data_IF_050252798759
#
_entry.id   IF_050252798759
#
_cell.length_a   1.000
_cell.length_b   1.000
_cell.length_c   1.000
_cell.angle_alpha   90.00
_cell.angle_beta   90.00
_cell.angle_gamma   90.00
#
_symmetry.space_group_name_H-M   'P 1'
#
loop_
_entity.id
_entity.type
_entity.pdbx_description
1 polymer ?
#
# COMPACT_ATOMS: atom_id res chain seq x y z
N UNK A 1 17.73 -11.64 -23.01
CA UNK A 1 19.00 -10.98 -23.16
C UNK A 1 19.94 -10.98 -22.33
N UNK A 2 21.07 -11.73 -22.40
CA UNK A 2 22.06 -11.96 -21.73
C UNK A 2 22.84 -11.12 -20.96
N UNK A 3 22.60 -10.56 -19.78
CA UNK A 3 22.66 -9.58 -18.89
C UNK A 3 24.46 -10.01 -19.01
N UNK A 4 24.87 -8.19 -19.41
CA UNK A 4 26.51 -8.31 -19.75
C UNK A 4 27.02 -7.44 -18.44
N UNK A 5 27.84 -8.15 -17.53
CA UNK A 5 28.26 -7.49 -16.52
C UNK A 5 29.04 -6.65 -16.41
N UNK A 6 29.01 -5.03 -17.34
CA UNK A 6 29.97 -4.25 -17.56
C UNK A 6 30.55 -4.06 -16.71
N UNK A 7 30.34 -3.56 -15.26
CA UNK A 7 31.33 -3.35 -14.25
C UNK A 7 30.88 -4.43 -12.94
N UNK A 8 31.58 -5.69 -13.11
CA UNK A 8 31.79 -6.36 -11.84
C UNK A 8 33.09 -5.28 -11.15
N UNK A 9 32.95 -5.08 -9.87
CA UNK A 9 33.59 -4.98 -8.74
C UNK A 9 33.60 -5.47 -7.34
N UNK A 10 34.47 -5.64 -6.51
CA UNK A 10 35.15 -6.50 -5.10
C UNK A 10 34.26 -5.57 -4.16
N UNK A 11 33.28 -5.68 -3.65
CA UNK A 11 32.51 -4.63 -2.36
C UNK A 11 31.95 -5.66 -1.49
N UNK A 12 32.49 -4.78 -0.15
CA UNK A 12 31.98 -5.37 0.61
C UNK A 12 29.95 -5.15 0.56
N UNK A 13 29.37 -6.43 1.54
CA UNK A 13 28.19 -6.37 2.09
C UNK A 13 27.24 -5.07 1.94
N UNK A 14 27.73 -4.21 2.98
CA UNK A 14 27.64 -3.16 3.55
C UNK A 14 27.36 -2.13 2.41
N UNK A 15 28.76 -2.34 1.14
CA UNK A 15 29.07 -1.16 0.22
C UNK A 15 27.91 -1.02 -0.74
N UNK A 16 27.59 -2.78 -1.43
CA UNK A 16 26.48 -2.94 -2.25
C UNK A 16 24.95 -2.56 -1.39
N UNK A 17 24.78 -2.41 -0.18
CA UNK A 17 23.54 -1.64 0.15
C UNK A 17 23.66 -0.70 -0.24
N UNK A 18 24.99 0.13 0.46
CA UNK A 18 24.82 1.87 0.23
C UNK A 18 24.29 2.09 -1.67
N UNK A 19 25.27 1.47 -1.93
CA UNK A 19 25.30 1.85 -3.50
C UNK A 19 24.07 1.65 -4.19
N UNK A 20 23.27 0.65 -4.03
CA UNK A 20 22.15 0.34 -4.41
C UNK A 20 20.74 1.27 -3.90
N UNK A 21 21.00 1.86 -2.35
CA UNK A 21 20.09 2.90 -1.86
C UNK A 21 20.15 4.29 -2.84
N UNK A 22 21.59 4.49 -3.18
CA UNK A 22 21.85 6.25 -3.82
C UNK A 22 21.50 5.47 -5.40
N UNK A 23 21.65 4.23 -6.17
CA UNK A 23 20.69 4.38 -7.76
C UNK A 23 19.31 4.34 -7.22
N UNK A 24 18.68 3.82 -5.97
CA UNK A 24 17.52 4.32 -5.83
C UNK A 24 16.71 5.78 -5.20
N UNK A 25 17.69 6.47 -5.02
CA UNK A 25 17.32 7.59 -5.05
C UNK A 25 16.57 8.01 -3.50
N UNK A 26 16.89 7.00 -2.53
CA UNK A 26 16.45 7.28 -1.44
C UNK A 26 16.98 8.46 -0.67
N UNK A 27 16.65 9.43 -0.09
CA UNK A 27 16.79 10.51 0.64
C UNK A 27 16.96 9.62 2.41
N UNK A 28 16.26 8.89 2.64
CA UNK A 28 16.37 8.73 4.05
C UNK A 28 16.74 7.37 4.61
N UNK A 29 17.46 7.04 5.38
CA UNK A 29 17.89 5.63 5.89
C UNK A 29 17.22 6.29 7.77
N UNK A 30 15.98 5.39 8.17
CA UNK A 30 15.49 5.54 9.30
C UNK A 30 16.04 4.52 10.45
N UNK A 31 16.61 4.42 11.11
CA UNK A 31 16.75 3.45 11.81
C UNK A 31 17.47 3.76 13.47
N UNK A 32 18.04 2.73 14.29
CA UNK A 32 17.89 2.81 15.58
C UNK A 32 19.34 2.55 15.81
N UNK A 33 21.03 2.91 16.05
CA UNK A 33 21.95 2.55 16.12
C UNK A 33 22.08 1.04 16.84
N UNK A 34 22.75 -0.17 16.70
CA UNK A 34 23.52 -0.84 17.48
C UNK A 34 24.25 -1.74 16.92
N UNK A 35 24.65 -2.56 17.78
CA UNK A 35 25.87 -3.39 17.57
C UNK A 35 25.27 -4.36 16.17
N UNK A 36 24.31 -5.12 15.69
CA UNK A 36 23.97 -5.48 14.13
C UNK A 36 24.21 -4.91 13.32
N UNK A 37 24.03 -3.90 13.25
CA UNK A 37 23.69 -2.40 11.99
C UNK A 37 25.08 -1.44 12.21
N UNK A 38 25.72 -1.58 12.50
CA UNK A 38 27.01 -0.73 12.60
C UNK A 38 27.94 -1.05 12.02
N UNK A 39 28.03 -2.33 11.06
CA UNK A 39 28.54 -2.71 9.62
C UNK A 39 27.95 -2.15 8.66
N UNK A 40 26.76 -1.97 8.39
CA UNK A 40 26.06 -1.39 7.42
C UNK A 40 26.75 0.31 7.27
N UNK A 41 26.52 0.63 8.71
CA UNK A 41 26.52 2.61 8.77
C UNK A 41 27.53 3.42 8.32
N UNK A 42 28.62 2.59 8.59
CA UNK A 42 29.95 2.71 8.18
C UNK A 42 30.18 3.04 6.75
N UNK A 43 29.05 2.48 5.80
CA UNK A 43 29.09 2.68 4.35
C UNK A 43 28.42 3.75 4.26
N UNK A 44 27.53 4.14 4.99
CA UNK A 44 27.04 5.43 4.94
C UNK A 44 27.69 6.73 5.17
N UNK A 45 28.85 6.69 6.27
CA UNK A 45 29.12 7.95 6.69
C UNK A 45 29.99 9.19 5.70
N UNK A 46 30.25 8.30 4.54
CA UNK A 46 30.76 9.39 3.58
C UNK A 46 29.20 9.90 2.27
N UNK A 47 28.62 9.33 2.42
CA UNK A 47 27.12 9.64 1.54
C UNK A 47 25.91 10.42 2.01
N UNK A 48 26.47 10.77 3.44
CA UNK A 48 25.25 11.92 4.02
C UNK A 48 25.08 12.97 3.15
N UNK A 49 25.78 13.38 2.30
CA UNK A 49 25.14 14.48 1.29
C UNK A 49 23.86 13.64 0.41
N UNK A 50 23.87 12.75 0.31
CA UNK A 50 22.84 12.10 -0.30
C UNK A 50 21.71 11.58 -0.20
N UNK A 51 22.36 10.93 1.69
CA UNK A 51 20.83 9.93 2.29
C UNK A 51 20.90 10.26 3.74
N UNK A 52 20.59 11.29 4.10
CA UNK A 52 20.43 11.61 5.49
C UNK A 52 20.29 10.38 6.50
N UNK A 53 20.60 9.97 8.08
CA UNK A 53 20.35 8.83 8.37
C UNK A 53 19.75 9.73 9.55
N UNK A 54 18.71 8.94 9.89
CA UNK A 54 17.00 9.64 10.67
C UNK A 54 17.69 8.60 12.14
N UNK A 55 17.51 9.71 13.23
CA UNK A 55 17.43 8.78 14.25
C UNK A 55 16.53 8.76 15.23
N UNK A 56 15.17 7.74 15.55
CA UNK A 56 14.19 8.04 16.22
C UNK A 56 14.96 7.56 17.35
N UNK A 57 14.24 7.82 18.56
CA UNK A 57 14.24 7.38 20.21
C UNK A 57 14.21 5.74 20.30
N UNK A 58 13.32 4.83 19.47
CA UNK A 58 13.03 3.63 19.83
C UNK A 58 12.89 2.71 18.26
N UNK A 59 12.75 1.72 18.20
CA UNK A 59 12.73 1.13 16.93
C UNK A 59 11.38 0.81 16.21
N UNK A 60 10.39 0.81 17.21
CA UNK A 60 9.16 0.75 16.58
C UNK A 60 8.52 2.38 15.93
N UNK A 61 9.29 3.38 16.16
CA UNK A 61 9.20 4.57 15.48
C UNK A 61 9.65 4.84 14.36
N UNK A 62 10.75 4.16 13.60
CA UNK A 62 11.77 3.90 12.21
C UNK A 62 10.24 3.29 11.68
N UNK A 63 9.69 2.24 11.82
CA UNK A 63 8.69 1.59 11.16
C UNK A 63 7.72 2.58 10.65
N UNK A 64 7.24 3.51 11.89
CA UNK A 64 6.29 4.44 12.16
C UNK A 64 6.26 5.66 11.07
N UNK A 65 7.68 6.09 11.23
CA UNK A 65 8.07 7.01 9.97
C UNK A 65 7.93 6.80 8.74
N UNK A 66 8.67 5.69 8.35
CA UNK A 66 8.90 5.01 6.83
C UNK A 66 7.71 5.08 6.40
N UNK A 67 6.27 4.26 7.29
CA UNK A 67 5.17 4.07 6.79
C UNK A 67 4.29 5.80 6.31
N UNK A 68 4.92 6.17 7.26
CA UNK A 68 4.30 7.77 6.87
C UNK A 68 4.74 8.39 6.03
N UNK A 69 5.71 8.30 5.49
CA UNK A 69 6.65 8.66 4.35
C UNK A 69 5.96 8.07 3.41
N UNK A 70 5.56 6.86 3.07
CA UNK A 70 5.65 6.02 2.08
C UNK A 70 3.86 6.38 1.79
N UNK A 71 3.06 6.56 2.68
CA UNK A 71 1.86 7.44 2.53
C UNK A 71 1.63 8.35 1.86
N UNK A 72 2.50 9.06 1.97
CA UNK A 72 2.15 10.73 1.33
C UNK A 72 2.98 10.54 -0.27
N UNK A 73 4.39 9.87 -0.29
CA UNK A 73 5.18 9.76 -1.52
C UNK A 73 5.15 9.06 -2.20
N UNK A 74 4.68 8.08 -1.95
CA UNK A 74 4.88 6.22 -2.46
C UNK A 74 5.74 5.78 -2.88
N UNK A 75 6.73 6.39 -2.18
CA UNK A 75 7.85 5.39 -2.19
C UNK A 75 8.91 4.95 -0.59
N UNK A 76 9.05 4.26 -0.80
CA UNK A 76 9.16 3.08 0.32
C UNK A 76 11.23 3.49 0.65
N UNK A 77 11.11 3.57 1.89
CA UNK A 77 12.08 4.11 3.05
C UNK A 77 12.86 2.52 3.61
N UNK A 78 14.25 2.29 3.47
CA UNK A 78 14.67 1.97 4.23
C UNK A 78 14.43 1.84 5.85
N UNK A 79 14.64 0.90 6.20
CA UNK A 79 14.54 1.19 7.90
C UNK A 79 15.49 -0.22 8.13
N UNK A 80 15.95 0.15 9.34
CA UNK A 80 17.21 -0.75 10.13
C UNK A 80 16.87 -0.49 11.66
N UNK A 81 17.50 -1.80 12.15
CA UNK A 81 17.25 -2.36 13.37
C UNK A 81 18.51 -3.38 13.70
N UNK A 82 18.69 -3.16 14.82
CA UNK A 82 20.18 -4.21 15.40
C UNK A 82 19.54 -5.68 15.75
N UNK A 83 19.78 -5.98 16.67
CA UNK A 83 19.83 -7.75 16.66
C UNK A 83 18.78 -7.42 18.11
N UNK A 84 18.05 -8.96 17.99
CA UNK A 84 17.31 -9.45 19.66
C UNK A 84 16.64 -8.24 19.70
N UNK A 85 16.52 -7.95 20.80
CA UNK A 85 15.24 -6.79 20.92
C UNK A 85 14.66 -5.77 20.16
N UNK A 86 15.73 -5.14 19.28
CA UNK A 86 15.42 -4.54 18.16
C UNK A 86 14.20 -4.90 17.36
N UNK A 87 14.62 -5.61 16.26
CA UNK A 87 13.79 -6.52 15.37
C UNK A 87 12.58 -6.89 16.12
N UNK A 88 12.50 -7.79 17.01
CA UNK A 88 11.38 -7.42 17.82
C UNK A 88 10.37 -6.28 18.22
N UNK A 89 10.85 -5.20 18.48
CA UNK A 89 10.24 -3.63 18.59
C UNK A 89 9.68 -3.27 17.32
N UNK A 90 10.29 -3.67 16.62
CA UNK A 90 9.87 -3.13 15.15
C UNK A 90 8.52 -3.52 14.55
N UNK A 91 8.50 -5.20 14.96
CA UNK A 91 7.27 -5.86 14.28
C UNK A 91 5.67 -4.99 14.56
N UNK A 92 5.56 -4.38 15.23
CA UNK A 92 4.47 -3.52 15.43
C UNK A 92 4.58 -2.97 14.06
N UNK A 93 5.27 -1.82 13.89
CA UNK A 93 5.38 -0.93 12.57
C UNK A 93 5.73 -1.47 11.42
N UNK A 94 6.01 -2.94 11.02
CA UNK A 94 5.79 -3.88 10.55
C UNK A 94 4.79 -4.56 9.80
N UNK A 95 4.02 -4.49 10.47
CA UNK A 95 2.35 -5.18 10.88
C UNK A 95 1.37 -3.96 10.46
N UNK A 96 1.64 -3.13 11.27
CA UNK A 96 0.81 -2.05 10.53
C UNK A 96 0.51 -1.43 9.13
N UNK A 97 2.25 -1.57 9.01
CA UNK A 97 2.35 -1.14 7.42
C UNK A 97 1.59 -2.33 6.57
N UNK A 98 1.89 -3.90 6.87
CA UNK A 98 1.06 -5.02 6.34
C UNK A 98 -0.20 -4.89 5.85
N UNK A 99 -0.79 -4.77 6.86
CA UNK A 99 -2.47 -4.28 6.88
C UNK A 99 -2.90 -3.32 6.16
N UNK A 100 -2.03 -2.22 6.05
CA UNK A 100 -2.35 -0.50 5.67
C UNK A 100 -1.88 -0.96 4.08
N UNK A 101 -1.26 -1.76 3.89
CA UNK A 101 -0.65 -1.44 2.31
C UNK A 101 -0.06 -0.90 1.92
N UNK A 102 0.78 -0.63 3.33
CA UNK A 102 2.41 0.61 3.02
C UNK A 102 4.03 -0.44 2.69
N UNK A 103 4.45 0.17 2.08
CA UNK A 103 5.81 -0.44 2.02
C UNK A 103 6.95 0.41 2.73
N UNK A 104 7.80 -0.48 2.92
CA UNK A 104 9.04 0.06 3.73
C UNK A 104 10.07 -0.92 3.45
N UNK A 105 11.86 -0.96 2.88
CA UNK A 105 13.03 -2.12 3.23
C UNK A 105 12.74 -2.40 5.14
N UNK A 106 12.91 -3.57 5.90
CA UNK A 106 13.24 -3.40 7.12
C UNK A 106 14.71 -4.74 7.29
N UNK A 107 15.72 -3.90 7.39
CA UNK A 107 16.75 -3.96 7.52
C UNK A 107 17.29 -4.69 9.04
N UNK A 108 17.71 -6.03 9.50
CA UNK A 108 17.42 -6.22 10.71
C UNK A 108 18.95 -7.15 10.59
N UNK A 109 19.76 -6.55 11.51
CA UNK A 109 21.15 -7.57 12.19
C UNK A 109 20.74 -8.81 12.83
N UNK A 110 21.48 -9.69 12.99
CA UNK A 110 21.79 -10.65 13.34
C UNK A 110 23.25 -11.05 13.85
N UNK A 111 23.61 -11.83 14.84
CA UNK A 111 24.90 -12.47 14.98
C UNK A 111 25.94 -13.04 13.90
N UNK A 112 26.67 -13.04 13.89
CA UNK A 112 28.03 -13.58 12.71
C UNK A 112 27.37 -15.16 12.66
N UNK A 113 27.37 -15.04 11.36
CA UNK A 113 27.09 -16.60 10.83
C UNK A 113 27.87 -17.85 11.60
N UNK A 114 29.20 -17.33 11.12
CA UNK A 114 30.14 -18.18 12.58
C UNK A 114 30.03 -18.80 13.96
N UNK A 115 28.82 -17.37 14.34
CA UNK A 115 28.96 -17.82 15.64
C UNK A 115 26.85 -17.90 16.09
N UNK A 116 26.95 -18.41 15.07
CA UNK A 116 24.95 -18.97 15.28
C UNK A 116 24.73 -20.05 16.00
N UNK A 117 23.79 -20.25 16.92
CA UNK A 117 23.95 -21.36 17.96
C UNK A 117 24.86 -21.71 19.27
N UNK A 118 25.60 -20.21 18.95
CA UNK A 118 27.03 -20.35 20.35
C UNK A 118 26.50 -19.31 21.63
N UNK A 119 25.51 -18.70 20.98
CA UNK A 119 25.21 -17.67 22.62
C UNK A 119 25.80 -16.21 22.40
N UNK A 120 25.86 -15.86 21.41
CA UNK A 120 26.24 -14.99 20.81
C UNK A 120 25.44 -13.61 20.98
N UNK A 121 26.31 -12.49 21.77
CA UNK A 121 25.19 -11.56 22.22
C UNK A 121 23.79 -11.18 21.30
N UNK A 122 22.68 -11.16 22.29
CA UNK A 122 21.16 -11.10 21.58
C UNK A 122 21.45 -11.64 20.10
N UNK A 123 21.40 -12.98 19.95
CA UNK A 123 21.53 -14.28 18.60
C UNK A 123 19.92 -14.11 19.07
N UNK A 124 19.49 -14.28 17.32
CA UNK A 124 18.39 -14.61 16.93
C UNK A 124 17.60 -15.83 16.37
N UNK A 125 19.14 -16.43 16.55
CA UNK A 125 19.18 -17.96 15.76
C UNK A 125 19.76 -19.17 16.78
N UNK A 126 19.13 -19.44 18.00
CA UNK A 126 19.40 -19.97 18.80
C UNK A 126 18.93 -21.71 19.09
N UNK A 127 19.03 -22.85 18.03
CA UNK A 127 18.57 -23.79 18.03
C UNK A 127 16.85 -23.97 17.90
N UNK A 128 16.68 -23.08 16.68
CA UNK A 128 15.81 -22.36 15.91
C UNK A 128 15.04 -21.47 16.41
N UNK A 129 15.26 -21.23 17.79
CA UNK A 129 14.65 -20.11 18.79
C UNK A 129 14.58 -19.12 18.53
N UNK A 130 13.62 -18.19 18.76
CA UNK A 130 14.27 -16.36 18.28
C UNK A 130 14.41 -16.27 16.51
N UNK A 131 14.07 -16.79 15.60
CA UNK A 131 14.31 -16.50 13.70
C UNK A 131 13.58 -15.68 13.99
N UNK A 132 14.17 -14.60 13.68
CA UNK A 132 13.30 -13.28 13.88
C UNK A 132 12.69 -13.25 11.93
N UNK A 133 13.73 -13.88 11.03
CA UNK A 133 13.39 -14.21 9.48
C UNK A 133 11.93 -14.45 9.38
N UNK A 134 11.82 -16.08 10.16
CA UNK A 134 10.53 -16.28 9.69
C UNK A 134 9.36 -16.26 11.29
N UNK A 135 9.62 -15.49 12.07
CA UNK A 135 8.72 -14.74 12.85
C UNK A 135 7.84 -13.36 12.37
N UNK A 136 8.84 -12.97 11.55
CA UNK A 136 7.88 -11.43 10.96
C UNK A 136 7.70 -11.64 9.50
N UNK A 137 7.45 -13.16 9.02
CA UNK A 137 6.80 -13.61 7.22
C UNK A 137 5.70 -13.45 7.82
N UNK A 138 4.77 -13.44 8.61
CA UNK A 138 3.40 -13.40 8.37
C UNK A 138 2.90 -12.18 8.64
N UNK A 139 3.64 -10.94 8.05
CA UNK A 139 3.39 -9.38 8.31
C UNK A 139 4.28 -8.68 7.00
N UNK A 140 5.34 -9.55 6.39
CA UNK A 140 6.11 -9.10 5.64
C UNK A 140 5.39 -9.85 3.97
N UNK A 141 5.90 -8.81 2.51
CA UNK A 141 5.79 -9.79 1.32
C UNK A 141 6.91 -10.73 1.32
N UNK A 142 8.10 -10.78 1.40
CA UNK A 142 9.27 -11.58 1.69
C UNK A 142 9.85 -11.56 2.98
N UNK A 143 10.57 -12.27 3.38
CA UNK A 143 11.83 -12.45 4.38
C UNK A 143 12.57 -12.91 3.72
N UNK A 144 13.81 -12.37 3.06
CA UNK A 144 15.22 -12.92 3.00
C UNK A 144 16.27 -12.77 4.32
N UNK A 145 17.04 -14.00 4.21
CA UNK A 145 18.25 -14.04 5.02
C UNK A 145 19.67 -14.11 4.37
N UNK A 146 20.20 -12.72 3.92
CA UNK A 146 21.48 -13.02 3.58
C UNK A 146 22.63 -13.29 4.02
N UNK A 147 23.13 -14.56 3.21
CA UNK A 147 23.83 -15.74 3.81
C UNK A 147 25.81 -15.35 3.45
N UNK A 148 25.54 -14.47 2.17
CA UNK A 148 26.54 -14.03 1.66
C UNK A 148 26.63 -12.57 1.04
N UNK A 149 27.94 -12.02 1.14
CA UNK A 149 27.79 -10.52 0.43
C UNK A 149 26.53 -10.50 -1.06
N UNK A 150 27.48 -11.41 -1.54
CA UNK A 150 26.82 -11.61 -3.28
C UNK A 150 25.39 -11.50 -3.23
N UNK A 151 24.57 -12.46 -1.95
CA UNK A 151 22.93 -12.16 -2.39
C UNK A 151 22.19 -10.98 -2.08
N UNK A 152 23.00 -10.12 -1.37
CA UNK A 152 22.62 -8.35 -1.48
C UNK A 152 22.18 -8.01 -2.74
N UNK A 153 23.32 -7.73 -3.76
CA UNK A 153 23.07 -7.93 -4.91
C UNK A 153 21.27 -8.11 -5.84
N UNK A 154 20.96 -9.34 -5.26
CA UNK A 154 20.21 -10.01 -5.76
C UNK A 154 18.63 -9.70 -5.05
N UNK A 155 18.90 -9.54 -3.71
CA UNK A 155 17.42 -9.73 -2.73
C UNK A 155 17.11 -7.73 -3.30
N UNK A 156 18.03 -6.64 -3.23
CA UNK A 156 17.39 -5.80 -3.47
C UNK A 156 16.74 -5.58 -4.14
N UNK A 157 16.94 -5.39 -5.68
CA UNK A 157 16.30 -5.12 -6.44
C UNK A 157 15.05 -6.19 -6.62
N UNK A 158 14.94 -7.50 -5.87
CA UNK A 158 13.70 -7.91 -6.02
C UNK A 158 12.81 -7.41 -4.53
N UNK A 159 13.11 -7.00 -3.49
CA UNK A 159 12.55 -6.58 -2.76
C UNK A 159 12.45 -4.91 -2.92
N UNK A 160 12.50 -3.98 -3.51
CA UNK A 160 11.91 -2.68 -3.74
C UNK A 160 10.60 -3.34 -5.16
N UNK A 161 11.20 -4.40 -5.97
CA UNK A 161 9.94 -4.69 -6.56
C UNK A 161 9.05 -5.25 -6.41
N UNK A 162 9.21 -5.99 -5.36
CA UNK A 162 7.98 -6.43 -4.32
C UNK A 162 7.32 -5.49 -3.69
N UNK A 163 7.70 -4.28 -3.53
CA UNK A 163 7.22 -3.47 -2.01
C UNK A 163 6.21 -2.61 -3.29
N UNK A 164 6.56 -2.45 -4.92
CA UNK A 164 6.02 -1.29 -5.07
C UNK A 164 5.20 -2.46 -5.99
N UNK A 165 4.65 -4.06 -6.61
CA UNK A 165 4.01 -3.87 -7.13
C UNK A 165 2.78 -5.03 -6.92
N UNK A 166 1.08 -5.19 -7.38
CA UNK A 166 0.57 -5.62 -6.80
C UNK A 166 0.24 -4.78 -5.97
N UNK A 167 -0.75 -5.25 -4.67
CA UNK A 167 -0.44 -4.48 -3.18
C UNK A 167 0.45 -3.87 -2.84
N UNK A 168 0.63 -3.19 -2.51
CA UNK A 168 2.10 -2.79 -1.43
C UNK A 168 2.23 -3.53 -0.07
N UNK A 169 3.77 -3.57 0.23
CA UNK A 169 3.87 -3.90 1.65
C UNK A 169 5.25 -3.87 1.96
N UNK A 170 5.74 -3.81 3.24
CA UNK A 170 7.36 -4.21 3.56
C UNK A 170 7.70 -5.74 3.58
N UNK A 171 8.99 -4.80 3.24
CA UNK A 171 9.82 -6.32 2.82
C UNK A 171 10.87 -6.35 4.08
N UNK A 172 11.25 -7.67 4.09
CA UNK A 172 12.42 -7.79 5.07
C UNK A 172 13.76 -8.45 4.76
N UNK A 173 14.80 -7.80 5.25
CA UNK A 173 16.14 -8.27 4.93
C UNK A 173 17.13 -8.84 5.94
N UNK A 174 17.51 -9.89 6.45
CA UNK A 174 18.07 -9.90 7.73
C UNK A 174 19.32 -10.19 7.30
N UNK A 175 20.33 -8.94 7.68
CA UNK A 175 22.02 -9.30 7.32
C UNK A 175 22.71 -9.58 9.00
N UNK A 176 23.36 -11.02 8.41
CA UNK A 176 24.36 -11.23 9.49
C UNK A 176 25.63 -10.22 9.65
N UNK A 177 26.19 -9.85 10.88
CA UNK A 177 27.46 -9.07 10.97
C UNK A 177 28.48 -8.96 9.90
N UNK A 178 28.58 -10.23 10.21
CA UNK A 178 29.74 -10.54 9.42
C UNK A 178 29.69 -10.00 7.27
N UNK A 179 28.37 -10.28 6.91
CA UNK A 179 27.79 -10.48 6.16
C UNK A 179 28.38 -8.92 5.37
N UNK A 180 27.92 -8.08 6.61
CA UNK A 180 28.33 -6.46 6.39
C UNK A 180 29.56 -6.61 5.55
N UNK A 181 30.39 -7.23 6.17
CA UNK A 181 32.23 -6.71 5.70
C UNK A 181 32.68 -7.74 4.78
N UNK A 182 31.99 -8.88 4.37
CA UNK A 182 32.65 -9.59 3.72
C UNK A 182 32.02 -9.33 2.32
N UNK A 183 33.40 -9.59 1.37
CA UNK A 183 33.36 -8.76 0.43
C UNK A 183 33.34 -10.19 -0.99
N UNK A 184 32.18 -9.33 -1.82
CA UNK A 184 32.26 -10.55 -2.99
C UNK A 184 32.23 -9.40 -4.70
N UNK A 185 32.55 -10.44 -5.43
CA UNK A 185 32.93 -9.77 -6.52
C UNK A 185 31.57 -9.82 -7.27
N UNK A 186 30.50 -8.56 -8.00
CA UNK A 186 29.40 -8.26 -8.20
C UNK A 186 29.31 -7.34 -9.07
N UNK A 187 27.81 -7.29 -9.40
CA UNK A 187 27.59 -6.14 -10.28
C UNK A 187 25.93 -5.63 -9.20
N UNK A 188 26.01 -4.01 -8.90
CA UNK A 188 24.89 -3.68 -8.20
C UNK A 188 23.86 -3.54 -9.33
N UNK A 189 22.79 -3.75 -9.34
CA UNK A 189 21.59 -3.53 -10.27
C UNK A 189 21.33 -2.29 -10.46
N UNK A 190 20.81 -2.27 -11.70
CA UNK A 190 19.84 -0.61 -12.08
C UNK A 190 18.53 -0.33 -11.62
N UNK A 191 17.87 0.07 -10.72
CA UNK A 191 16.26 0.01 -10.51
C UNK A 191 15.50 -0.01 -11.72
N UNK A 192 16.08 1.00 -12.58
CA UNK A 192 15.74 1.05 -14.10
C UNK A 192 15.43 -0.48 -14.66
N UNK A 193 16.61 -0.99 -14.59
CA UNK A 193 16.06 -2.87 -15.01
C UNK A 193 15.46 -3.62 -14.66
N UNK A 194 15.21 -3.10 -13.18
CA UNK A 194 14.66 -4.24 -12.27
C UNK A 194 13.35 -3.60 -12.07
N UNK A 195 12.90 -2.90 -11.47
CA UNK A 195 11.81 -2.08 -10.87
C UNK A 195 11.20 -0.95 -12.10
N UNK A 196 11.51 -0.17 -12.46
CA UNK A 196 10.83 1.40 -13.03
C UNK A 196 10.66 0.60 -14.68
N UNK A 197 10.92 0.00 -15.16
CA UNK A 197 11.05 -0.73 -16.39
C UNK A 197 9.17 -1.79 -16.41
N UNK A 198 8.92 -2.05 -15.62
CA UNK A 198 7.97 -2.98 -15.50
C UNK A 198 6.23 -2.19 -15.74
N UNK A 199 5.92 -2.06 -16.53
CA UNK A 199 4.37 -1.71 -16.88
C UNK A 199 3.86 -2.77 -15.35
N UNK A 200 3.08 -2.70 -14.12
CA UNK A 200 2.53 -3.10 -13.76
C UNK A 200 0.99 -2.83 -13.11
N UNK A 201 0.59 -1.89 -13.76
CA UNK A 201 -0.65 -1.02 -13.72
C UNK A 201 -1.62 -1.78 -14.55
N UNK A 202 -2.29 -2.73 -14.13
CA UNK A 202 -3.25 -3.73 -15.00
C UNK A 202 -3.98 -3.21 -15.10
N UNK A 203 -5.06 -3.36 -16.24
CA UNK A 203 -6.61 -2.80 -16.64
C UNK A 203 -7.74 -3.84 -16.60
N UNK A 204 -8.66 -3.76 -17.31
CA UNK A 204 -9.83 -4.48 -17.34
C UNK A 204 -9.95 -4.82 -18.91
N UNK A 205 -10.53 -5.91 -19.69
CA UNK A 205 -10.76 -6.36 -20.94
C UNK A 205 -11.96 -5.24 -21.18
N UNK A 206 -12.17 -5.19 -22.28
CA UNK A 206 -12.96 -3.78 -22.70
C UNK A 206 -14.69 -4.08 -22.72
N UNK A 207 -15.13 -5.18 -23.12
CA UNK A 207 -16.17 -6.15 -22.34
C UNK A 207 -16.83 -6.38 -20.82
N UNK A 208 -15.60 -5.88 -20.14
CA UNK A 208 -15.77 -5.74 -18.54
C UNK A 208 -16.08 -4.60 -18.31
N UNK A 209 -15.25 -3.48 -19.04
CA UNK A 209 -15.49 -1.98 -19.10
C UNK A 209 -16.70 -1.33 -19.65
N UNK A 210 -16.70 -1.75 -21.00
CA UNK A 210 -18.32 -2.03 -21.53
C UNK A 210 -19.34 -2.55 -20.55
N UNK A 211 -19.47 -3.83 -19.69
CA UNK A 211 -21.01 -3.95 -18.52
C UNK A 211 -20.57 -3.31 -17.48
N UNK A 212 -19.52 -2.42 -16.83
CA UNK A 212 -19.70 -1.32 -15.93
C UNK A 212 -20.13 -0.45 -16.12
N UNK A 213 -19.89 -0.08 -17.25
CA UNK A 213 -20.22 1.76 -18.04
C UNK A 213 -22.43 1.35 -17.64
N UNK A 214 -22.48 -0.01 -18.43
CA UNK A 214 -23.76 0.15 -19.04
C UNK A 214 -24.55 -0.57 -17.64
N UNK A 215 -24.40 -1.12 -16.39
CA UNK A 215 -24.87 -1.35 -15.41
C UNK A 215 -24.69 0.30 -14.87
N UNK A 216 -24.18 1.04 -14.59
CA UNK A 216 -23.83 2.25 -13.95
C UNK A 216 -25.16 2.97 -14.78
N UNK A 217 -25.48 3.02 -16.29
CA UNK A 217 -26.38 3.85 -16.82
C UNK A 217 -27.88 3.18 -16.14
N UNK A 218 -27.93 1.87 -16.22
CA UNK A 218 -29.04 1.66 -16.15
C UNK A 218 -29.53 1.88 -14.49
N UNK A 219 -28.99 1.94 -13.78
CA UNK A 219 -29.40 1.86 -12.31
C UNK A 219 -29.60 3.40 -12.11
N UNK A 220 -30.88 3.26 -10.89
CA UNK A 220 -31.48 4.49 -9.95
C UNK A 220 -30.89 5.47 -9.21
N UNK A 221 -29.91 4.40 -8.41
CA UNK A 221 -29.10 4.71 -7.58
C UNK A 221 -27.88 4.46 -7.20
N UNK A 222 -26.95 4.86 -8.40
CA UNK A 222 -25.18 4.30 -8.56
C UNK A 222 -24.93 5.72 -7.15
N UNK A 223 -23.95 4.55 -6.61
CA UNK A 223 -22.57 5.15 -6.00
C UNK A 223 -20.96 4.99 -5.90
N UNK A 224 -20.57 5.17 -5.91
CA UNK A 224 -19.26 4.92 -5.87
C UNK A 224 -18.88 5.38 -4.61
N UNK A 225 -17.89 3.65 -3.99
CA UNK A 225 -17.17 3.43 -2.79
C UNK A 225 -15.65 3.77 -3.62
N UNK A 226 -14.80 4.66 -2.45
CA UNK A 226 -13.64 5.40 -2.97
C UNK A 226 -12.94 4.66 -1.73
N UNK A 227 -12.54 3.65 -1.57
CA UNK A 227 -11.62 3.08 -1.26
C UNK A 227 -10.14 3.70 -0.72
N UNK A 228 -8.64 3.00 0.11
CA UNK A 228 -7.30 2.99 -0.08
C UNK A 228 -6.73 3.01 -1.02
N UNK A 229 -7.35 2.24 -1.96
CA UNK A 229 -6.52 1.72 -3.34
C UNK A 229 -6.65 2.85 -4.27
N UNK A 230 -7.62 3.71 -4.00
CA UNK A 230 -7.51 5.30 -4.97
C UNK A 230 -6.49 5.97 -4.26
N UNK A 231 -6.02 5.87 -3.58
CA UNK A 231 -4.91 6.71 -2.84
C UNK A 231 -3.48 6.44 -2.90
N UNK A 232 -3.55 4.44 -3.20
CA UNK A 232 -2.28 4.22 -3.32
C UNK A 232 -2.03 4.00 -4.90
N UNK A 233 -3.25 3.97 -5.83
CA UNK A 233 -2.71 4.14 -6.81
C UNK A 233 -3.04 5.50 -8.04
N UNK A 234 -2.66 6.20 -6.74
CA UNK A 234 -2.53 8.31 -7.25
C UNK A 234 -3.80 8.38 -8.60
N UNK A 235 -5.19 7.71 -8.12
CA UNK A 235 -6.12 7.98 -9.01
C UNK A 235 -7.49 8.92 -8.67
N UNK A 236 -6.94 9.71 -7.46
CA UNK A 236 -7.66 10.62 -7.34
C UNK A 236 -8.12 11.80 -8.65
N UNK A 237 -7.43 12.17 -9.46
CA UNK A 237 -8.12 12.97 -10.67
C UNK A 237 -8.85 11.73 -11.39
N UNK A 238 -8.53 10.89 -11.66
CA UNK A 238 -9.49 9.99 -12.56
C UNK A 238 -10.88 9.62 -11.69
N UNK A 239 -10.82 9.79 -10.32
CA UNK A 239 -12.01 9.38 -9.81
C UNK A 239 -12.96 10.93 -9.86
N UNK A 240 -12.47 11.97 -9.75
CA UNK A 240 -12.86 12.94 -9.82
C UNK A 240 -13.81 13.34 -11.12
N UNK A 241 -12.81 13.33 -12.12
CA UNK A 241 -13.67 13.20 -13.85
C UNK A 241 -14.53 12.17 -13.84
N UNK A 242 -14.15 11.08 -13.76
CA UNK A 242 -15.58 10.10 -13.45
C UNK A 242 -16.70 9.95 -12.78
N UNK A 243 -16.47 10.51 -12.10
CA UNK A 243 -17.55 10.71 -10.79
C UNK A 243 -18.17 11.98 -11.62
N UNK A 244 -17.86 13.18 -12.07
CA UNK A 244 -18.35 14.16 -12.74
C UNK A 244 -18.91 14.05 -14.15
N UNK A 245 -18.46 13.16 -15.29
CA UNK A 245 -18.89 12.66 -16.48
C UNK A 245 -19.76 11.85 -16.06
N UNK A 246 -19.99 10.65 -15.44
CA UNK A 246 -20.92 10.14 -14.61
C UNK A 246 -22.08 10.85 -13.88
N UNK A 247 -21.66 11.82 -13.36
CA UNK A 247 -22.79 12.46 -12.12
C UNK A 247 -22.97 11.32 -11.39
N UNK A 248 -22.19 10.58 -10.92
CA UNK A 248 -22.31 9.67 -9.77
C UNK A 248 -21.76 10.07 -8.42
N UNK A 249 -22.52 9.91 -7.09
CA UNK A 249 -22.02 10.25 -5.78
C UNK A 249 -20.94 9.39 -5.63
N UNK A 250 -19.95 10.08 -4.49
CA UNK A 250 -18.59 9.70 -4.28
C UNK A 250 -19.31 9.28 -3.01
N UNK A 251 -19.11 7.99 -1.91
CA UNK A 251 -18.57 7.82 -0.74
C UNK A 251 -17.09 7.26 -0.37
N UNK A 252 -16.10 7.45 1.00
CA UNK A 252 -14.94 7.26 1.24
C UNK A 252 -15.32 6.29 2.23
N UNK A 253 -14.44 5.24 1.91
CA UNK A 253 -14.15 4.73 3.28
C UNK A 253 -13.10 5.65 4.13
N UNK A 254 -12.56 5.18 5.34
CA UNK A 254 -11.39 5.23 6.30
C UNK A 254 -10.38 5.82 5.46
N UNK A 255 -10.12 4.90 4.99
CA UNK A 255 -8.37 5.13 4.13
C UNK A 255 -8.63 5.21 2.83
N UNK A 256 -9.48 5.82 2.05
CA UNK A 256 -9.92 6.69 0.83
C UNK A 256 -10.54 7.91 1.08
N UNK A 257 -10.27 8.46 2.37
CA UNK A 257 -10.67 9.94 2.76
C UNK A 257 -9.64 10.47 2.00
N UNK A 258 -9.71 11.86 1.40
CA UNK A 258 -9.31 12.55 0.63
C UNK A 258 -9.21 11.99 -0.89
N UNK A 259 -9.84 11.15 -1.15
CA UNK A 259 -9.46 10.60 -2.80
C UNK A 259 -10.36 11.44 -3.57
N UNK A 260 -11.42 12.38 -2.78
CA UNK A 260 -12.07 13.25 -3.17
C UNK A 260 -12.32 14.42 -2.41
N UNK A 261 -12.22 15.63 -2.69
CA UNK A 261 -12.39 16.51 -1.76
C UNK A 261 -13.39 16.60 -1.32
N UNK A 262 -13.24 16.75 0.49
CA UNK A 262 -14.86 16.98 1.02
C UNK A 262 -16.31 18.31 0.66
N UNK A 263 -15.11 19.58 -0.06
CA UNK A 263 -15.92 20.43 -0.42
C UNK A 263 -16.95 19.80 -1.92
N UNK A 264 -16.56 18.66 -2.43
CA UNK A 264 -16.60 18.49 -4.20
C UNK A 264 -17.98 18.19 -3.80
N UNK A 265 -19.17 18.73 -4.44
CA UNK A 265 -20.65 18.62 -4.54
C UNK A 265 -21.19 16.68 -4.51
N UNK A 266 -20.33 16.23 -5.46
CA UNK A 266 -20.93 14.60 -5.29
C UNK A 266 -19.88 13.97 -4.42
N UNK A 267 -19.23 14.44 -3.38
CA UNK A 267 -19.03 13.69 -1.94
C UNK A 267 -19.61 13.89 -1.08
N UNK A 268 -20.18 12.64 -0.41
CA UNK A 268 -20.86 12.49 0.79
C UNK A 268 -20.49 12.18 2.04
N UNK A 269 -18.80 12.16 2.09
CA UNK A 269 -18.02 11.73 2.97
C UNK A 269 -17.68 10.68 2.59
N UNK A 270 -17.63 10.17 4.34
CA UNK A 270 -17.19 8.72 4.90
C UNK A 270 -17.97 7.75 5.26
N UNK A 271 -18.26 6.92 5.18
CA UNK A 271 -19.00 5.71 4.81
C UNK A 271 -18.46 4.65 6.22
N UNK A 272 -19.55 4.40 6.81
CA UNK A 272 -19.19 2.94 8.32
C UNK A 272 -19.73 3.24 9.17
N UNK A 273 -18.99 2.68 10.90
CA UNK A 273 -19.42 3.14 11.77
C UNK A 273 -19.49 4.34 12.17
N UNK A 274 -18.08 5.09 12.07
CA UNK A 274 -18.23 6.52 12.59
C UNK A 274 -18.60 7.59 10.74
N UNK A 275 -19.19 6.75 10.15
CA UNK A 275 -19.09 7.50 8.73
C UNK A 275 -20.67 9.04 8.97
N UNK A 276 -20.24 9.77 7.86
CA UNK A 276 -21.45 10.61 7.60
C UNK A 276 -22.66 10.61 7.40
N UNK A 277 -23.94 10.85 7.99
CA UNK A 277 -25.47 10.75 7.59
C UNK A 277 -25.67 10.19 6.32
N UNK A 278 -25.28 11.25 5.63
CA UNK A 278 -25.68 11.49 4.17
C UNK A 278 -24.93 10.17 3.49
N UNK A 279 -23.68 9.99 3.87
CA UNK A 279 -22.93 8.71 3.19
C UNK A 279 -23.10 7.08 3.29
N UNK A 280 -24.00 7.09 4.73
CA UNK A 280 -24.68 5.67 5.20
C UNK A 280 -25.82 5.73 4.79
N UNK A 281 -26.85 6.87 4.20
CA UNK A 281 -27.69 6.64 4.23
C UNK A 281 -28.08 6.41 2.43
N UNK A 282 -27.28 7.17 1.65
CA UNK A 282 -26.37 6.55 0.47
C UNK A 282 -26.13 5.59 0.24
N UNK A 283 -25.13 4.77 0.75
CA UNK A 283 -25.32 3.65 0.78
C UNK A 283 -26.07 2.51 1.02
N UNK A 284 -27.20 2.68 1.87
CA UNK A 284 -28.19 2.02 2.04
C UNK A 284 -28.97 1.88 0.97
N UNK A 285 -29.17 2.99 0.54
CA UNK A 285 -30.18 2.80 -0.51
C UNK A 285 -29.66 2.67 -1.78
N UNK A 286 -28.34 2.81 -2.13
CA UNK A 286 -28.44 2.52 -2.96
C UNK A 286 -28.36 1.07 -3.94
N UNK A 287 -28.95 1.05 -5.39
CA UNK A 287 -29.02 0.04 -6.50
C UNK A 287 -27.86 -0.72 -6.54
N UNK A 288 -26.58 0.05 -7.24
CA UNK A 288 -25.70 -0.35 -7.50
C UNK A 288 -24.26 -0.05 -6.48
N UNK A 289 -23.02 -0.21 -6.20
CA UNK A 289 -21.83 0.41 -5.87
C UNK A 289 -21.15 0.09 -6.48
N UNK A 290 -20.03 0.80 -7.28
CA UNK A 290 -19.20 0.93 -7.82
C UNK A 290 -17.52 1.12 -6.65
N UNK A 291 -17.05 -0.17 -6.18
CA UNK A 291 -16.33 -0.10 -5.09
C UNK A 291 -14.97 -0.20 -5.68
N UNK A 292 -13.94 1.12 -5.27
CA UNK A 292 -12.94 1.43 -5.87
C UNK A 292 -11.36 0.70 -4.85
N UNK A 293 -11.04 -0.25 -4.80
CA UNK A 293 -9.99 -0.79 -4.18
C UNK A 293 -10.36 -0.51 -2.58
N UNK A 294 -11.12 -1.45 -1.76
CA UNK A 294 -12.13 -1.40 -0.79
C UNK A 294 -12.57 -2.89 -0.51
N UNK A 295 -11.36 -2.93 0.81
CA UNK A 295 -11.70 -4.30 1.32
C UNK A 295 -12.80 -4.57 2.07
N UNK A 296 -13.74 -3.92 2.51
CA UNK A 296 -14.86 -4.17 3.33
C UNK A 296 -14.52 -4.58 5.00
N UNK A 297 -13.93 -3.69 5.30
CA UNK A 297 -13.15 -4.35 6.97
C UNK A 297 -14.69 -4.14 7.80
N UNK A 298 -14.60 -4.93 8.64
CA UNK A 298 -15.42 -4.56 9.81
C UNK A 298 -16.03 -2.70 10.56
N UNK A 299 -14.75 -2.08 10.75
CA UNK A 299 -15.48 -0.60 11.07
C UNK A 299 -15.98 0.06 9.67
N UNK A 300 -15.83 -0.40 8.33
CA UNK A 300 -16.27 0.22 7.29
C UNK A 300 -17.67 -0.01 7.13
N UNK A 301 -17.89 -1.53 7.46
CA UNK A 301 -19.10 -2.58 7.01
C UNK A 301 -20.22 -2.34 8.24
N UNK A 302 -19.77 -2.15 9.49
CA UNK A 302 -20.54 -2.23 10.61
C UNK A 302 -20.70 -3.59 10.80
N UNK A 303 -19.69 -4.64 10.88
CA UNK A 303 -19.66 -5.67 11.00
C UNK A 303 -20.26 -7.04 9.97
N UNK A 304 -20.79 -6.40 8.76
CA UNK A 304 -21.24 -7.16 8.00
C UNK A 304 -22.56 -7.25 8.18
N UNK A 305 -22.68 -6.71 8.81
CA UNK A 305 -24.63 -6.90 9.19
C UNK A 305 -25.25 -6.31 7.68
N UNK A 306 -25.89 -6.63 6.86
CA UNK A 306 -27.28 -6.51 6.10
C UNK A 306 -28.02 -5.06 6.30
N UNK A 307 -28.19 -4.15 5.52
CA UNK A 307 -28.91 -2.85 6.32
C UNK A 307 -28.41 -1.61 7.30
N UNK A 308 -27.26 -2.29 7.49
CA UNK A 308 -26.56 -1.83 8.24
C UNK A 308 -25.85 -0.51 7.75
N UNK A 309 -24.72 -0.52 7.30
CA UNK A 309 -23.79 -0.04 6.15
C UNK A 309 -23.96 0.42 5.04
N UNK A 310 -24.40 -1.19 4.17
CA UNK A 310 -24.86 -1.47 3.01
C UNK A 310 -26.07 -2.80 3.05
N UNK A 311 -26.28 -2.76 1.54
CA UNK A 311 -27.94 -3.81 1.75
C UNK A 311 -27.41 -4.76 0.44
N UNK A 312 -25.80 -5.29 0.70
CA UNK A 312 -25.95 -6.51 -0.31
C UNK A 312 -26.31 -7.78 0.27
N UNK A 313 -26.89 -8.56 -0.36
CA UNK A 313 -26.91 -8.56 -1.89
C UNK A 313 -28.04 -7.84 -2.79
N UNK A 314 -28.69 -7.20 -2.07
CA UNK A 314 -29.97 -6.34 -3.08
C UNK A 314 -29.31 -5.23 -3.31
N UNK A 315 -28.18 -4.68 -3.34
CA UNK A 315 -27.38 -3.42 -3.65
C UNK A 315 -26.40 -4.23 -4.69
N UNK A 316 -26.73 -4.07 -6.15
CA UNK A 316 -25.26 -4.91 -6.78
C UNK A 316 -23.84 -4.36 -6.46
N UNK A 317 -22.76 -4.93 -6.64
CA UNK A 317 -21.64 -4.69 -6.15
C UNK A 317 -20.96 -4.82 -7.43
N UNK A 318 -20.10 -3.85 -7.66
CA UNK A 318 -18.98 -4.22 -8.46
C UNK A 318 -17.56 -3.62 -8.13
N UNK A 319 -16.56 -4.31 -7.71
CA UNK A 319 -15.28 -4.38 -7.03
C UNK A 319 -14.14 -4.45 -7.98
N UNK A 320 -13.50 -3.50 -7.80
CA UNK A 320 -12.34 -3.19 -8.79
C UNK A 320 -11.01 -3.46 -7.54
N UNK A 321 -10.27 -4.11 -7.36
CA UNK A 321 -9.69 -4.06 -6.78
C UNK A 321 -7.70 -4.38 -7.07
N UNK A 322 -6.78 -4.31 -6.78
CA UNK A 322 -5.93 -4.85 -6.86
C UNK A 322 -5.04 -6.59 -6.43
N UNK A 323 -5.55 -6.44 -5.56
CA UNK A 323 -5.78 -8.01 -4.90
C UNK A 323 -6.55 -8.80 -5.24
N UNK A 324 -6.31 -10.09 -5.67
CA UNK A 324 -7.19 -10.90 -6.15
C UNK A 324 -8.36 -11.55 -4.75
N UNK A 325 -7.99 -11.61 -3.96
CA UNK A 325 -8.23 -12.32 -2.89
C UNK A 325 -9.00 -11.34 -2.28
N UNK A 326 -9.11 -9.77 -2.73
CA UNK A 326 -9.96 -9.21 -1.56
C UNK A 326 -11.98 -9.13 -2.80
N UNK A 327 -11.56 -10.01 -4.22
CA UNK A 327 -12.88 -9.48 -4.54
C UNK A 327 -13.69 -11.04 -4.67
N UNK A 328 -14.67 -10.37 -4.05
CA UNK A 328 -16.07 -11.41 -3.33
C UNK A 328 -15.71 -12.01 -2.26
N UNK A 329 -14.75 -10.96 -1.06
CA UNK A 329 -14.19 -11.98 -0.16
C UNK A 329 -15.33 -11.93 0.99
N UNK A 330 -15.91 -10.57 0.75
CA UNK A 330 -17.49 -10.63 2.22
C UNK A 330 -18.23 -9.98 1.53
N UNK A 331 -18.74 -10.11 0.61
CA UNK A 331 -20.00 -9.35 -0.45
C UNK A 331 -19.82 -10.27 -1.67
N UNK A 332 -20.75 -11.05 -2.33
CA UNK A 332 -21.10 -11.56 -3.62
C UNK A 332 -20.80 -10.37 -4.66
N UNK A 333 -20.25 -10.37 -5.76
CA UNK A 333 -20.04 -9.40 -6.95
C UNK A 333 -20.81 -9.53 -8.11
N UNK A 334 -20.89 -8.84 -8.68
CA UNK A 334 -22.05 -8.75 -10.11
C UNK A 334 -20.79 -8.38 -10.99
N UNK A 335 -19.73 -7.82 -10.91
CA UNK A 335 -18.28 -7.71 -11.49
C UNK A 335 -17.17 -7.59 -10.84
N UNK A 336 -16.46 -8.44 -10.99
CA UNK A 336 -15.25 -8.46 -10.52
C UNK A 336 -13.78 -8.01 -11.38
N UNK A 337 -13.16 -7.11 -10.63
CA UNK A 337 -11.87 -6.37 -11.91
C UNK A 337 -11.09 -6.77 -11.19
N UNK A 338 -9.71 -7.95 -11.40
CA UNK A 338 -8.29 -7.62 -10.66
C UNK A 338 -7.53 -6.42 -11.45
N UNK A 339 -7.30 -5.38 -11.26
CA UNK A 339 -6.92 -3.89 -11.52
C UNK A 339 -6.33 -2.95 -10.94
N UNK A 340 -5.68 -2.16 -11.78
CA UNK A 340 -5.09 -0.59 -11.09
C UNK A 340 -6.02 -0.10 -11.38
N UNK A 341 -6.61 0.46 -10.06
CA UNK A 341 -7.79 1.90 -9.91
C UNK A 341 -7.52 3.14 -11.30
N UNK A 342 -6.43 3.45 -11.35
CA UNK A 342 -5.89 4.63 -11.82
C UNK A 342 -6.25 4.17 -13.61
N UNK A 343 -5.89 2.85 -14.05
CA UNK A 343 -5.97 1.93 -15.23
C UNK A 343 -7.56 1.92 -15.62
N UNK A 344 -8.18 1.27 -14.63
CA UNK A 344 -9.19 1.05 -14.68
C UNK A 344 -10.43 2.53 -14.95
N UNK A 345 -10.33 2.94 -14.16
CA UNK A 345 -11.16 4.27 -14.29
C UNK A 345 -10.84 5.26 -15.45
N UNK A 346 -9.16 5.46 -15.98
CA UNK A 346 -8.89 5.67 -17.27
C UNK A 346 -10.07 5.11 -18.47
N UNK A 347 -9.69 4.18 -18.23
CA UNK A 347 -10.45 3.19 -19.43
C UNK A 347 -12.20 3.34 -19.34
N UNK A 348 -12.49 3.19 -18.22
CA UNK A 348 -13.65 3.98 -18.14
C UNK A 348 -14.48 5.32 -18.61
N UNK A 349 -13.67 6.09 -18.29
CA UNK A 349 -13.35 7.60 -18.43
C UNK A 349 -13.30 7.80 -20.01
N UNK A 350 -12.37 7.12 -20.45
CA UNK A 350 -12.20 6.83 -21.97
C UNK A 350 -13.20 6.37 -22.86
N UNK A 351 -13.93 5.43 -22.53
CA UNK A 351 -15.14 4.70 -23.39
C UNK A 351 -16.43 5.36 -22.94
N UNK A 352 -16.61 6.15 -21.84
CA UNK A 352 -17.98 6.65 -21.75
C UNK A 352 -18.00 8.38 -22.49
N UNK A 353 -16.66 8.47 -22.58
CA UNK A 353 -16.44 10.14 -23.54
C UNK A 353 -16.98 9.46 -25.25
N UNK A 354 -16.15 8.48 -25.74
CA UNK A 354 -16.21 7.74 -26.95
C UNK A 354 -17.71 7.55 -27.05
N UNK A 355 -18.82 6.91 -26.16
CA UNK A 355 -19.45 6.20 -26.49
C UNK A 355 -20.70 7.02 -26.07
N UNK A 356 -20.49 8.69 -25.25
CA UNK A 356 -21.66 9.34 -24.70
C UNK A 356 -22.00 9.01 -23.83
N UNK A 357 -21.90 7.92 -22.80
CA UNK A 357 -22.25 7.48 -21.66
C UNK A 357 -22.20 8.26 -20.37
N UNK A 358 -23.76 8.88 -20.09
CA UNK A 358 -24.37 9.41 -19.50
C UNK A 358 -25.22 8.89 -18.59
N UNK A 359 -25.53 8.89 -17.52
CA UNK A 359 -26.50 8.51 -16.49
C UNK A 359 -27.91 10.05 -16.04
N UNK A 360 -29.43 9.87 -15.99
CA UNK A 360 -30.26 10.60 -15.60
C UNK A 360 -30.54 10.30 -13.88
N UNK A 361 -29.79 11.12 -13.00
CA UNK A 361 -29.80 10.14 -11.40
C UNK A 361 -30.51 11.57 -11.08
N UNK A 362 -31.67 12.24 -11.38
CA UNK A 362 -31.91 13.38 -10.82
C UNK A 362 -32.37 13.49 -9.43
N UNK A 363 -33.15 12.19 -9.80
CA UNK A 363 -34.17 11.80 -8.68
C UNK A 363 -33.46 11.56 -7.68
N UNK A 364 -32.39 10.57 -7.82
CA UNK A 364 -31.45 10.07 -6.56
C UNK A 364 -30.38 11.50 -6.13
N UNK A 365 -30.27 12.61 -6.98
CA UNK A 365 -29.53 13.71 -6.16
C UNK A 365 -30.32 14.41 -5.33
N UNK A 366 -31.90 14.49 -5.34
CA UNK A 366 -32.73 15.10 -4.89
C UNK A 366 -33.16 14.13 -3.22
N UNK A 367 -33.18 12.59 -3.23
CA UNK A 367 -32.50 12.02 -2.31
C UNK A 367 -31.93 12.01 -1.43
N UNK A 368 -30.31 12.09 -1.96
CA UNK A 368 -29.36 12.32 -1.15
C UNK A 368 -29.05 14.43 -0.66
N UNK A 369 -29.94 15.19 -1.48
CA UNK A 369 -30.30 16.65 -0.93
C UNK A 369 -30.83 16.95 0.50
N UNK A 370 -32.26 15.75 0.38
CA UNK A 370 -32.78 15.49 1.93
C UNK A 370 -31.83 14.72 2.72
N UNK A 371 -31.21 14.00 2.52
CA UNK A 371 -29.92 12.92 3.79
C UNK A 371 -29.16 14.68 4.31
N UNK A 372 -28.59 15.18 3.19
CA UNK A 372 -27.69 16.42 3.98
C UNK A 372 -28.80 17.73 4.46
N UNK A 373 -30.14 17.49 4.21
CA UNK A 373 -30.35 18.72 4.84
C UNK A 373 -31.09 18.09 6.13
N UNK A 374 -31.08 16.87 6.51
CA UNK A 374 -31.88 16.03 7.49
C UNK A 374 -30.57 16.08 8.78
N UNK A 375 -29.23 15.84 8.00
CA UNK A 375 -27.91 16.00 8.45
C UNK A 375 -27.88 17.69 9.81
N UNK A 376 -28.17 18.14 8.48
CA UNK A 376 -27.82 19.47 8.61
C UNK A 376 -28.51 20.29 10.24
N UNK A 377 -29.93 19.82 9.96
CA UNK A 377 -30.69 20.27 10.95
C UNK A 377 -30.36 19.89 11.95
N UNK A 378 -29.98 18.49 11.76
CA UNK A 378 -29.61 17.82 13.51
C UNK A 378 -28.54 18.39 13.78
N UNK A 379 -27.36 18.67 13.53
CA UNK A 379 -26.28 19.02 14.22
C UNK A 379 -26.07 20.37 14.17
N UNK A 380 -27.18 21.44 13.46
CA UNK A 380 -26.97 22.81 13.52
C UNK A 380 -27.03 22.88 15.37
N UNK A 381 -27.75 22.42 15.92
CA UNK A 381 -27.74 22.62 17.59
C UNK A 381 -26.31 22.92 18.51
N UNK A 382 -25.79 21.84 18.23
CA UNK A 382 -24.61 21.42 18.23
C UNK A 382 -22.82 22.12 18.10
N UNK A 383 -23.14 23.00 17.00
CA UNK A 383 -22.40 23.82 16.20
C UNK A 383 -22.05 24.90 16.60
N UNK A 384 -22.58 25.26 18.03
CA UNK A 384 -22.91 26.94 18.29
C UNK A 384 -21.61 26.82 19.45
#
# INVERSE_FOLDING_TARGET
>A
MIYKPDKVSKMKGADIIAEYMMKEKIPYMIGYAGHGAIGMLDSFFNKQDDIKIVWPRIETACGFMADAYFRVTKQPLPVYVSTGPGPALSTCAVANAFYDSSAFLQFTGQAPLSQFDTGALQEQYRYHQADFSTAIQPYVKQSYQAVTAGQLSSFLPKAFKLMKTGRPGPVHIEVPYDVYQLEAETVVADPIDWSDSIAWRTGAEERVIGSILQKLKEAKRPLILAGGGVNHSSAQEQLRVFAETMNIPVITSLMGKSSLPESHPLCLGVNGTWGHYPAVEAARNADIILALGCRFNDLHTATWQPGFAYNFPVTKLIQVDIDASEIARNYPVDVGVVGDIRTVLTQLIDMAQEKQVTGDYTVWHQEIAGYRKEWGDFITPYGQ
#
